data_IF_660427732397
#
_entry.id   IF_660427732397
#
_cell.length_a   1.000
_cell.length_b   1.000
_cell.length_c   1.000
_cell.angle_alpha   90.00
_cell.angle_beta   90.00
_cell.angle_gamma   90.00
#
_symmetry.space_group_name_H-M   'P 1'
#
loop_
_entity.id
_entity.type
_entity.pdbx_description
1 polymer ?
#
# COMPACT_ATOMS: atom_id res chain seq x y z
N UNK A 1 -14.33 -8.07 9.97
CA UNK A 1 -12.50 -8.80 9.62
C UNK A 1 -11.46 -8.36 10.90
N UNK A 2 -11.46 -9.55 11.66
CA UNK A 2 -10.51 -9.44 13.00
C UNK A 2 -9.04 -9.92 12.99
N UNK A 3 -7.84 -9.12 12.58
CA UNK A 3 -7.05 -9.43 11.91
C UNK A 3 -6.52 -9.52 13.87
N UNK A 4 -5.90 -10.37 14.08
CA UNK A 4 -4.74 -10.54 15.43
C UNK A 4 -3.57 -9.75 15.74
N UNK A 5 -3.63 -9.02 16.48
CA UNK A 5 -2.03 -8.42 16.68
C UNK A 5 -0.74 -8.84 16.37
N UNK A 6 -0.94 -10.64 17.14
CA UNK A 6 0.13 -11.78 17.19
C UNK A 6 0.56 -12.17 15.80
N UNK A 7 -0.31 -12.52 14.89
CA UNK A 7 -0.38 -12.84 13.71
C UNK A 7 0.52 -11.10 12.28
N UNK A 8 -0.03 -10.19 12.80
CA UNK A 8 0.58 -9.40 12.01
C UNK A 8 2.52 -8.90 12.42
N UNK A 9 2.28 -9.57 13.79
CA UNK A 9 3.84 -9.10 14.31
C UNK A 9 5.12 -10.13 13.33
N UNK A 10 4.40 -11.52 13.42
CA UNK A 10 5.21 -12.64 12.57
C UNK A 10 5.57 -12.88 11.38
N UNK A 11 4.73 -11.61 10.83
CA UNK A 11 5.21 -11.39 8.99
C UNK A 11 6.19 -10.24 8.17
N UNK A 12 6.66 -11.00 7.44
CA UNK A 12 7.75 -10.18 6.75
C UNK A 12 6.99 -8.95 5.87
N UNK A 13 8.01 -7.87 6.18
CA UNK A 13 7.59 -6.76 5.19
C UNK A 13 6.67 -7.01 3.71
N UNK A 14 7.49 -7.95 2.80
CA UNK A 14 6.45 -8.63 1.77
C UNK A 14 5.08 -8.77 1.96
N UNK A 15 5.10 -9.96 3.07
CA UNK A 15 4.11 -10.27 3.45
C UNK A 15 2.96 -9.79 3.88
N UNK A 16 3.33 -8.66 4.63
CA UNK A 16 2.41 -6.91 5.19
C UNK A 16 2.13 -6.29 3.91
N UNK A 17 2.92 -6.26 3.14
CA UNK A 17 2.55 -5.43 1.43
C UNK A 17 1.31 -6.53 1.20
N UNK A 18 1.49 -7.70 0.53
CA UNK A 18 1.12 -8.86 -0.04
C UNK A 18 -0.77 -8.72 0.49
N UNK A 19 -0.86 -8.80 1.95
CA UNK A 19 -2.12 -8.66 2.46
C UNK A 19 -2.30 -6.96 2.69
N UNK A 20 -1.64 -6.45 2.39
CA UNK A 20 -2.04 -5.41 2.85
C UNK A 20 -2.82 -4.68 1.09
N UNK A 21 -2.58 -5.29 -0.06
CA UNK A 21 -3.03 -5.07 -1.40
C UNK A 21 -4.29 -6.10 -1.35
N UNK A 22 -4.44 -6.90 -1.00
CA UNK A 22 -5.78 -8.00 -0.40
C UNK A 22 -6.76 -7.17 0.19
N UNK A 23 -6.28 -6.67 1.29
CA UNK A 23 -7.36 -5.84 1.58
C UNK A 23 -8.42 -4.74 1.05
N UNK A 24 -6.98 -4.19 0.66
CA UNK A 24 -7.42 -2.97 -0.50
C UNK A 24 -8.43 -3.35 -1.59
N UNK A 25 -8.44 -4.37 -1.77
CA UNK A 25 -9.20 -5.18 -3.16
C UNK A 25 -10.13 -5.30 -2.55
N UNK A 26 -10.45 -5.99 -1.30
CA UNK A 26 -11.68 -6.16 -0.77
C UNK A 26 -12.34 -5.17 -0.17
N UNK A 27 -12.09 -3.87 0.39
CA UNK A 27 -12.44 -2.50 0.62
C UNK A 27 -12.86 -2.43 -0.40
N UNK A 28 -12.58 -2.27 -1.85
CA UNK A 28 -13.00 -1.82 -2.93
C UNK A 28 -14.43 -2.42 -3.50
N UNK A 29 -14.11 -3.80 -3.49
CA UNK A 29 -15.47 -4.56 -3.63
C UNK A 29 -16.78 -3.93 -2.35
N UNK A 30 -16.28 -3.82 -0.92
CA UNK A 30 -17.51 -3.27 -0.30
C UNK A 30 -17.68 -1.93 -0.87
N UNK A 31 -16.75 -1.37 -1.11
CA UNK A 31 -17.21 0.20 -1.40
C UNK A 31 -18.33 0.22 -2.72
N UNK A 32 -17.89 -0.83 -3.70
CA UNK A 32 -18.68 -1.04 -4.97
C UNK A 32 -20.22 -1.31 -4.75
N UNK A 33 -19.93 -1.89 -3.71
CA UNK A 33 -21.48 -3.19 -2.92
C UNK A 33 -22.31 -1.70 -2.50
N UNK A 34 -21.54 -1.11 -1.72
CA UNK A 34 -22.10 -0.05 -0.93
C UNK A 34 -22.29 1.26 -1.74
N UNK A 35 -21.68 2.21 -2.83
CA UNK A 35 -21.83 2.17 -4.09
C UNK A 35 -23.39 2.08 -4.85
N UNK A 36 -23.40 0.90 -4.89
CA UNK A 36 -24.54 0.27 -5.57
C UNK A 36 -26.08 0.48 -5.31
N UNK A 37 -25.89 0.52 -3.94
CA UNK A 37 -27.40 0.92 -2.80
C UNK A 37 -27.58 -0.21 -2.24
N UNK A 38 -27.01 -1.03 -2.49
CA UNK A 38 -27.32 -2.67 -1.76
C UNK A 38 -26.73 -2.54 0.01
N UNK A 39 -27.88 -2.80 0.57
CA UNK A 39 -27.41 -3.30 2.38
C UNK A 39 -26.32 -3.86 2.17
N UNK A 40 -25.28 -3.33 2.42
CA UNK A 40 -24.32 -4.51 3.06
C UNK A 40 -24.46 -5.58 4.14
N UNK A 41 -24.51 -6.60 4.02
CA UNK A 41 -25.03 -7.60 5.10
C UNK A 41 -24.56 -7.76 6.41
N UNK A 42 -22.90 -6.72 6.18
CA UNK A 42 -22.41 -6.29 7.19
C UNK A 42 -21.38 -4.87 7.56
N UNK A 43 -22.45 -3.51 8.08
CA UNK A 43 -21.59 -2.36 7.69
C UNK A 43 -20.82 -2.28 8.57
N UNK A 44 -20.33 -3.11 9.47
CA UNK A 44 -19.16 -3.16 10.27
C UNK A 44 -17.91 -3.72 9.29
N UNK A 45 -18.23 -3.96 8.33
CA UNK A 45 -17.18 -4.88 7.92
C UNK A 45 -16.19 -3.83 7.11
N UNK A 46 -16.92 -2.60 6.57
CA UNK A 46 -15.76 -1.57 5.87
C UNK A 46 -15.41 -1.23 7.37
N UNK A 47 -15.36 -0.82 8.08
CA UNK A 47 -14.76 -0.11 9.14
C UNK A 47 -13.62 -0.74 9.75
N UNK A 48 -13.99 -2.35 10.00
CA UNK A 48 -13.08 -3.29 10.39
C UNK A 48 -11.89 -4.01 8.83
N UNK A 49 -12.15 -3.61 7.78
CA UNK A 49 -11.18 -3.94 6.71
C UNK A 49 -10.40 -2.11 6.59
N UNK A 50 -11.06 -1.56 6.94
CA UNK A 50 -9.96 0.13 7.13
C UNK A 50 -9.06 -0.06 8.16
N UNK A 51 -9.61 -0.71 9.67
CA UNK A 51 -8.41 -0.34 10.47
C UNK A 51 -7.91 -1.60 10.50
N UNK A 52 -8.45 -2.77 10.09
CA UNK A 52 -6.89 -3.70 8.84
C UNK A 52 -6.28 -3.30 8.10
N UNK A 53 -6.23 -2.24 7.53
CA UNK A 53 -5.16 -1.25 6.58
C UNK A 53 -4.54 -0.86 7.30
N UNK A 54 -5.44 -0.04 8.25
CA UNK A 54 -4.15 1.18 8.70
C UNK A 54 -3.49 0.45 9.93
N UNK A 55 -3.35 -0.74 10.53
CA UNK A 55 -2.71 -1.86 11.43
C UNK A 55 -1.67 -2.46 10.77
N UNK A 56 -1.23 -3.15 9.53
CA UNK A 56 -0.19 -3.38 8.87
C UNK A 56 0.38 -2.14 8.20
N UNK A 57 -0.13 -0.86 7.45
CA UNK A 57 0.67 0.58 7.53
C UNK A 57 1.05 0.62 8.78
N UNK A 58 1.05 0.38 10.49
CA UNK A 58 1.60 0.52 11.49
C UNK A 58 2.48 -0.21 11.59
N UNK A 59 2.69 -1.28 11.07
CA UNK A 59 3.59 -2.62 11.74
C UNK A 59 4.67 -2.75 10.37
N UNK A 60 4.11 -1.80 9.45
CA UNK A 60 5.16 -2.00 8.20
C UNK A 60 5.87 -0.67 8.89
N UNK A 61 5.80 0.35 9.09
CA UNK A 61 6.41 1.72 9.40
C UNK A 61 7.37 1.40 10.70
N UNK A 62 6.65 0.50 11.96
CA UNK A 62 7.28 0.29 13.07
C UNK A 62 8.95 -0.66 12.49
N UNK A 63 8.30 -1.84 11.61
CA UNK A 63 9.47 -2.54 11.21
C UNK A 63 10.50 -1.66 10.55
N UNK A 64 9.96 -0.43 9.45
CA UNK A 64 10.89 -0.10 8.95
C UNK A 64 11.93 0.80 9.68
N UNK A 65 11.08 1.40 11.02
CA UNK A 65 11.78 2.50 11.71
C UNK A 65 12.89 1.51 13.04
N UNK A 66 12.37 0.24 13.06
CA UNK A 66 13.08 -0.24 14.23
C UNK A 66 14.76 -0.35 13.56
N UNK A 67 15.45 0.08 14.41
CA UNK A 67 16.78 -0.03 13.48
C UNK A 67 17.82 -1.23 14.24
N UNK A 68 17.71 -2.34 13.59
CA UNK A 68 17.94 -3.09 13.26
C UNK A 68 18.80 -3.64 11.98
N UNK A 69 19.91 -3.33 11.61
CA UNK A 69 21.09 -4.00 10.56
C UNK A 69 20.88 -3.90 9.07
N UNK A 70 19.92 -3.60 8.41
CA UNK A 70 19.57 -4.39 7.05
C UNK A 70 18.59 -3.36 6.25
N UNK A 71 18.75 -2.27 6.03
CA UNK A 71 17.91 -1.32 5.46
C UNK A 71 18.17 -0.53 4.59
N UNK A 72 19.57 -0.40 4.19
CA UNK A 72 20.37 0.52 3.59
C UNK A 72 20.31 0.35 2.69
N UNK A 73 20.61 -0.86 1.69
CA UNK A 73 20.57 -1.03 0.21
C UNK A 73 18.69 -0.42 -0.36
N UNK A 74 17.28 -1.02 0.57
CA UNK A 74 16.15 -0.82 -0.23
C UNK A 74 15.55 0.50 -0.30
N UNK A 75 16.51 1.63 0.63
CA UNK A 75 16.07 2.70 0.57
C UNK A 75 16.90 3.76 -0.58
N UNK A 76 18.46 3.95 -1.03
CA UNK A 76 18.93 3.95 -1.91
C UNK A 76 18.01 3.64 -3.02
N UNK A 77 17.81 2.52 -3.79
CA UNK A 77 16.93 1.76 -4.80
C UNK A 77 15.32 2.42 -5.43
N UNK A 78 14.84 2.57 -4.42
CA UNK A 78 13.33 3.61 -4.04
C UNK A 78 13.76 4.99 -4.33
N UNK A 79 15.16 5.78 -3.96
CA UNK A 79 15.38 6.89 -3.97
C UNK A 79 16.02 7.18 -5.58
N UNK A 80 16.92 6.24 -5.71
CA UNK A 80 16.71 6.21 -7.33
C UNK A 80 16.39 6.12 -8.31
N UNK A 81 15.05 4.97 -8.30
CA UNK A 81 13.59 4.81 -9.63
C UNK A 81 12.87 5.79 -8.99
N UNK A 82 12.67 6.70 -8.12
CA UNK A 82 12.25 8.21 -8.17
C UNK A 82 12.53 8.90 -8.58
N UNK A 83 13.75 8.89 -8.99
CA UNK A 83 14.95 10.05 -9.49
C UNK A 83 14.42 9.65 -11.32
N UNK A 84 14.73 8.33 -11.48
CA UNK A 84 14.64 8.17 -12.96
C UNK A 84 13.70 8.23 -13.71
N UNK A 85 12.56 7.48 -12.57
CA UNK A 85 11.11 8.27 -13.07
C UNK A 85 10.71 9.65 -13.45
N UNK A 86 11.04 10.39 -12.91
CA UNK A 86 10.82 11.58 -13.20
C UNK A 86 11.93 12.31 -14.10
N UNK A 87 12.98 11.75 -14.27
CA UNK A 87 13.38 12.88 -15.34
C UNK A 87 13.44 11.76 -16.97
N UNK A 88 12.44 10.40 -17.05
CA UNK A 88 12.08 10.13 -18.14
C UNK A 88 10.64 10.77 -18.67
N UNK A 89 9.90 11.11 -17.51
CA UNK A 89 8.91 12.26 -18.08
C UNK A 89 8.88 13.31 -18.58
N UNK A 90 10.25 14.34 -18.06
CA UNK A 90 10.43 15.39 -18.79
C UNK A 90 11.39 15.26 -19.85
N UNK A 91 11.71 13.87 -20.39
CA UNK A 91 12.32 13.75 -21.51
C UNK A 91 11.33 13.74 -22.70
N UNK A 92 10.51 13.28 -22.11
CA UNK A 92 8.91 12.48 -23.31
C UNK A 92 8.40 13.76 -23.43
N UNK A 93 8.31 14.63 -23.07
CA UNK A 93 7.24 15.99 -22.97
C UNK A 93 8.80 17.80 -24.06
N UNK A 94 9.75 17.34 -24.07
CA UNK A 94 10.45 17.91 -24.87
C UNK A 94 10.64 17.20 -26.24
N UNK A 95 10.31 16.50 -26.44
CA UNK A 95 10.30 15.28 -27.80
C UNK A 95 8.96 15.56 -28.84
N UNK A 96 8.25 15.47 -28.28
CA UNK A 96 6.74 16.33 -29.37
C UNK A 96 6.80 17.20 -29.30
N UNK A 97 7.17 18.76 -28.75
CA UNK A 97 7.37 20.14 -29.63
C UNK A 97 8.16 19.94 -30.22
N UNK A 98 9.48 19.59 -30.70
CA UNK A 98 10.17 19.63 -31.59
C UNK A 98 9.60 19.14 -32.82
N UNK A 99 8.76 18.35 -33.10
CA UNK A 99 8.71 17.86 -34.50
C UNK A 99 6.82 18.43 -34.95
N UNK A 100 6.28 19.41 -34.07
CA UNK A 100 5.09 19.77 -34.81
C UNK A 100 5.52 21.03 -35.56
#
# INVERSE_FOLDING_TARGET
MLIKKKELAQLNLEQLGKKGSELKKELMKLNMQRASGTPPENPGLIKATRKAIARINTYITQKENAPATEVKEKKVVKRVVKKVVKKSSSQKTKEVEKKA
#
